data_IF_947083878733
#
_entry.id   IF_947083878733
#
_cell.length_a   1.000
_cell.length_b   1.000
_cell.length_c   1.000
_cell.angle_alpha   90.00
_cell.angle_beta   90.00
_cell.angle_gamma   90.00
#
_symmetry.space_group_name_H-M   'P 1'
#
loop_
_entity.id
_entity.type
_entity.pdbx_description
1 polymer ?
#
# COMPACT_ATOMS: atom_id res chain seq x y z
N UNK A 1 -31.64 7.74 -27.24
CA UNK A 1 -30.71 8.41 -26.04
C UNK A 1 -31.15 7.72 -24.90
N UNK A 2 -30.59 6.93 -24.43
CA UNK A 2 -30.22 6.08 -23.23
C UNK A 2 -30.03 7.15 -21.83
N UNK A 3 -31.23 7.44 -21.35
CA UNK A 3 -30.74 8.16 -20.31
C UNK A 3 -30.99 7.03 -18.98
N UNK A 4 -29.72 6.88 -18.41
CA UNK A 4 -29.52 5.92 -17.34
C UNK A 4 -29.34 6.66 -15.75
N UNK A 5 -29.86 6.76 -14.64
CA UNK A 5 -29.78 7.12 -13.15
C UNK A 5 -28.31 5.92 -12.88
N UNK A 6 -27.49 6.58 -11.93
CA UNK A 6 -26.71 5.52 -11.32
C UNK A 6 -26.19 6.37 -10.04
N UNK A 7 -25.95 5.12 -9.03
CA UNK A 7 -25.39 5.78 -7.86
C UNK A 7 -24.08 4.43 -7.82
N UNK A 8 -23.31 5.58 -7.20
CA UNK A 8 -21.98 4.64 -6.55
C UNK A 8 -21.52 4.26 -5.15
N UNK A 9 -21.83 3.67 -4.18
CA UNK A 9 -21.78 3.31 -2.86
C UNK A 9 -20.25 2.90 -2.56
N UNK A 10 -19.55 3.80 -1.96
CA UNK A 10 -18.17 3.74 -1.16
C UNK A 10 -17.96 4.13 0.00
N UNK A 11 -17.35 3.30 0.98
CA UNK A 11 -16.89 3.22 1.82
C UNK A 11 -15.36 3.70 2.06
N UNK A 12 -15.19 4.78 2.72
CA UNK A 12 -13.84 5.33 3.04
C UNK A 12 -13.86 4.74 4.47
N UNK A 13 -12.35 4.09 4.56
CA UNK A 13 -12.40 3.06 5.91
C UNK A 13 -11.29 4.12 6.27
N UNK A 14 -11.11 4.97 7.68
CA UNK A 14 -10.10 5.55 8.64
C UNK A 14 -10.24 4.71 9.72
N UNK A 15 -8.77 4.50 10.09
CA UNK A 15 -8.73 3.80 11.07
C UNK A 15 -7.34 4.46 11.90
N UNK A 16 -8.08 5.27 13.38
CA UNK A 16 -7.01 5.92 14.20
C UNK A 16 -6.08 4.59 15.23
N UNK A 17 -4.82 4.50 15.14
CA UNK A 17 -3.93 3.77 15.84
C UNK A 17 -3.02 4.22 16.58
N UNK A 18 -1.74 3.97 17.72
CA UNK A 18 -0.56 4.13 17.93
C UNK A 18 0.03 2.65 17.90
N UNK A 19 1.12 2.94 17.05
CA UNK A 19 2.29 2.00 16.90
C UNK A 19 1.84 0.77 16.38
N UNK A 20 1.43 1.25 14.87
CA UNK A 20 0.23 0.18 14.10
C UNK A 20 1.53 -0.61 13.43
N UNK A 21 2.79 -0.91 13.73
CA UNK A 21 3.34 -1.93 12.91
C UNK A 21 4.09 -2.94 14.61
N UNK A 22 3.42 -2.26 15.60
CA UNK A 22 3.49 -3.62 16.86
C UNK A 22 2.48 -4.66 16.43
N UNK A 23 3.41 -5.61 16.63
CA UNK A 23 2.85 -6.98 15.93
C UNK A 23 1.35 -7.68 16.37
N UNK A 24 1.46 -6.83 17.82
CA UNK A 24 -0.26 -6.95 18.47
C UNK A 24 -1.01 -6.24 18.19
N UNK A 25 -0.79 -5.27 17.40
CA UNK A 25 -1.93 -4.27 16.80
C UNK A 25 -3.01 -4.21 15.78
N UNK A 26 -3.92 -4.87 16.30
CA UNK A 26 -4.75 -5.40 15.11
C UNK A 26 -5.15 -4.33 13.43
N UNK A 27 -4.60 -3.63 13.65
CA UNK A 27 -5.06 -2.17 12.60
C UNK A 27 -4.94 -2.35 11.61
N UNK A 28 -3.57 -3.04 10.70
CA UNK A 28 -3.61 -3.40 9.46
C UNK A 28 -4.02 -5.39 9.44
N UNK A 29 -3.73 -6.00 9.81
CA UNK A 29 -3.93 -7.24 9.29
C UNK A 29 -5.63 -7.59 8.94
N UNK A 30 -6.25 -6.13 10.22
CA UNK A 30 -7.83 -6.75 10.19
C UNK A 30 -8.71 -5.97 8.70
N UNK A 31 -7.56 -5.09 8.27
CA UNK A 31 -7.95 -4.72 6.60
C UNK A 31 -7.89 -5.63 5.70
N UNK A 32 -6.88 -6.81 5.68
CA UNK A 32 -6.73 -7.59 4.80
C UNK A 32 -8.06 -8.26 4.71
N UNK A 33 -8.67 -8.04 3.58
CA UNK A 33 -10.06 -9.05 3.28
C UNK A 33 -9.47 -10.54 2.63
N UNK A 34 -10.08 -11.15 3.47
CA UNK A 34 -9.84 -13.14 2.97
C UNK A 34 -9.68 -13.03 1.62
N UNK A 35 -8.72 -13.82 1.02
CA UNK A 35 -8.69 -13.82 -0.20
C UNK A 35 -8.66 -15.66 -0.17
N UNK A 36 -9.40 -16.44 -1.28
CA UNK A 36 -9.81 -17.64 -1.64
C UNK A 36 -8.61 -18.70 -1.82
N UNK A 37 -7.65 -18.20 -1.81
CA UNK A 37 -6.45 -18.79 -2.09
C UNK A 37 -5.48 -18.85 -1.05
N UNK A 38 -5.81 -18.17 0.33
CA UNK A 38 -4.66 -17.70 1.52
C UNK A 38 -4.87 -16.57 2.10
N UNK A 39 -3.29 -15.73 2.42
CA UNK A 39 -3.09 -14.58 3.14
C UNK A 39 -3.30 -13.55 1.62
N UNK A 40 -3.43 -12.61 2.07
CA UNK A 40 -3.69 -11.25 1.15
C UNK A 40 -1.45 -11.36 0.53
N UNK A 41 -1.50 -10.91 -0.95
CA UNK A 41 -0.22 -10.73 -1.05
C UNK A 41 -0.48 -9.50 -1.05
N UNK A 42 0.73 -8.87 -0.61
CA UNK A 42 0.51 -7.38 -0.36
C UNK A 42 2.16 -6.88 -0.61
N UNK A 43 2.40 -5.83 -1.31
CA UNK A 43 3.79 -5.17 -2.10
C UNK A 43 3.38 -3.93 -1.16
N UNK A 44 4.66 -3.56 -0.83
CA UNK A 44 5.02 -2.25 0.32
C UNK A 44 6.03 -1.48 -0.63
N UNK A 45 5.29 -0.43 -0.25
CA UNK A 45 6.15 1.19 -0.81
C UNK A 45 6.52 2.15 0.59
N UNK A 46 7.74 2.28 0.61
CA UNK A 46 8.31 3.61 2.09
C UNK A 46 8.69 4.66 1.21
N UNK A 47 8.27 5.62 1.77
CA UNK A 47 9.40 6.96 1.39
C UNK A 47 10.54 7.19 1.85
N UNK A 48 11.35 7.12 1.20
CA UNK A 48 12.85 7.42 1.57
C UNK A 48 13.25 8.17 3.02
N UNK A 49 12.60 9.39 2.60
CA UNK A 49 12.76 10.41 3.77
C UNK A 49 12.28 10.20 5.12
N UNK A 50 11.20 9.21 5.13
CA UNK A 50 10.71 8.14 6.23
C UNK A 50 11.46 6.93 6.42
N UNK A 51 12.13 6.19 6.13
CA UNK A 51 13.26 5.24 6.08
C UNK A 51 14.32 5.56 6.66
N UNK A 52 14.89 6.67 5.93
CA UNK A 52 16.03 7.93 6.60
C UNK A 52 15.81 8.24 7.87
N UNK A 53 14.57 8.98 7.94
CA UNK A 53 14.24 9.37 9.39
C UNK A 53 13.58 8.16 10.41
N UNK A 54 13.29 6.61 10.30
CA UNK A 54 13.37 5.78 11.16
C UNK A 54 14.36 4.60 10.65
N UNK A 55 15.59 4.24 11.13
CA UNK A 55 16.19 3.25 10.94
C UNK A 55 15.50 1.73 11.52
N UNK A 56 15.25 0.73 10.77
CA UNK A 56 14.83 -0.61 10.88
C UNK A 56 13.07 -0.54 10.54
N UNK A 57 12.66 0.35 9.68
CA UNK A 57 11.18 0.60 9.23
C UNK A 57 10.98 -0.83 8.21
N UNK A 58 11.35 -1.23 7.46
CA UNK A 58 11.46 -2.11 6.44
C UNK A 58 11.75 -3.24 7.36
N UNK A 59 12.59 -3.83 8.45
CA UNK A 59 12.37 -4.57 9.03
C UNK A 59 11.22 -4.87 9.96
N UNK A 60 10.89 -3.85 10.36
CA UNK A 60 9.26 -3.65 11.25
C UNK A 60 7.97 -3.85 10.51
N UNK A 61 8.05 -3.41 9.14
CA UNK A 61 7.12 -3.59 8.22
C UNK A 61 6.82 -5.66 8.06
N UNK A 62 8.31 -6.12 7.89
CA UNK A 62 8.49 -7.01 7.25
C UNK A 62 7.99 -8.00 9.15
N UNK A 63 8.88 -7.82 10.03
CA UNK A 63 8.34 -8.76 11.13
C UNK A 63 6.84 -8.50 11.21
N UNK A 64 5.73 -7.25 11.18
CA UNK A 64 4.53 -7.30 11.34
C UNK A 64 3.51 -8.05 10.63
N UNK A 65 4.17 -8.30 9.37
CA UNK A 65 3.21 -9.55 7.60
C UNK A 65 4.02 -10.54 8.61
N UNK A 66 5.07 -11.18 9.22
CA UNK A 66 5.34 -12.32 9.28
C UNK A 66 4.83 -12.70 11.07
N UNK A 67 4.49 -11.87 11.52
CA UNK A 67 3.42 -12.08 12.92
C UNK A 67 1.82 -12.33 12.42
N UNK A 68 1.53 -12.43 11.00
CA UNK A 68 -0.02 -12.47 10.74
C UNK A 68 0.33 -12.89 9.49
N UNK A 69 0.71 -14.16 9.38
CA UNK A 69 0.76 -15.31 8.02
C UNK A 69 -0.50 -15.69 7.56
N UNK A 70 -1.58 -16.02 7.97
CA UNK A 70 -2.95 -16.05 8.15
C UNK A 70 -3.62 -14.49 7.34
N UNK A 71 -3.42 -13.22 7.25
CA UNK A 71 -4.09 -12.50 7.08
C UNK A 71 -3.04 -12.15 5.79
N UNK A 72 -1.89 -12.01 5.73
CA UNK A 72 -1.03 -11.01 4.65
C UNK A 72 0.40 -11.92 4.77
N UNK A 73 0.42 -11.35 3.09
CA UNK A 73 2.00 -12.27 3.01
C UNK A 73 2.72 -10.97 2.30
N UNK A 74 3.73 -10.08 2.35
CA UNK A 74 4.63 -9.54 2.10
C UNK A 74 5.27 -10.30 0.47
N UNK A 75 5.15 -9.53 -0.47
CA UNK A 75 5.52 -10.19 -1.66
C UNK A 75 7.12 -9.45 -1.77
N UNK A 76 8.35 -9.73 -1.26
CA UNK A 76 9.81 -9.44 -1.28
C UNK A 76 9.51 -8.24 -0.16
N UNK A 77 10.86 -7.72 0.19
CA UNK A 77 10.92 -6.95 1.04
C UNK A 77 10.30 -5.33 0.32
N UNK A 78 10.06 -4.66 1.17
CA UNK A 78 9.87 -3.11 0.91
C UNK A 78 10.85 -2.41 0.66
N UNK A 79 9.56 -1.53 -0.74
CA UNK A 79 10.65 -0.79 -1.38
C UNK A 79 10.42 0.51 -1.16
N UNK A 80 11.30 1.22 -1.26
CA UNK A 80 11.71 2.33 -1.03
C UNK A 80 11.58 3.11 -2.25
N UNK A 81 10.67 3.93 -2.36
CA UNK A 81 10.26 5.50 -3.15
C UNK A 81 10.67 6.89 -2.73
N UNK A 82 11.13 7.58 -3.72
CA UNK A 82 11.89 8.85 -3.43
C UNK A 82 10.32 9.83 -2.60
N UNK A 83 11.25 10.39 -1.98
CA UNK A 83 10.10 11.10 -0.75
C UNK A 83 9.65 12.38 -1.02
N UNK A 84 8.83 12.85 -0.67
CA UNK A 84 8.23 14.41 -1.05
C UNK A 84 7.84 14.70 -2.65
N UNK A 85 8.00 15.64 -2.76
CA UNK A 85 6.79 16.02 -4.15
C UNK A 85 8.10 15.66 -5.19
N UNK A 86 9.41 15.35 -5.33
CA UNK A 86 10.10 14.64 -6.21
C UNK A 86 9.31 13.45 -6.64
N UNK A 87 8.57 12.81 -5.97
CA UNK A 87 7.61 11.92 -6.36
C UNK A 87 6.86 12.18 -7.91
N UNK A 88 6.31 13.26 -7.73
CA UNK A 88 5.40 12.97 -8.36
C UNK A 88 6.09 14.27 -9.34
N UNK A 89 6.70 14.57 -9.32
CA UNK A 89 7.78 15.78 -10.68
C UNK A 89 8.34 14.81 -11.68
N UNK A 90 8.37 13.16 -11.45
CA UNK A 90 9.12 12.61 -12.69
C UNK A 90 7.96 10.97 -12.79
N UNK A 91 7.74 11.16 -13.86
CA UNK A 91 6.95 10.16 -14.47
C UNK A 91 7.45 8.48 -14.25
N UNK A 92 8.79 8.60 -14.30
CA UNK A 92 9.84 7.43 -13.60
C UNK A 92 9.48 6.38 -12.86
N UNK A 93 8.87 7.57 -11.90
CA UNK A 93 8.59 7.09 -10.77
C UNK A 93 7.30 6.27 -10.58
N UNK A 94 6.77 6.61 -11.13
CA UNK A 94 5.49 5.94 -11.55
C UNK A 94 5.32 4.61 -12.30
N UNK A 95 6.41 4.92 -13.47
CA UNK A 95 6.36 3.97 -13.99
C UNK A 95 7.57 2.15 -13.30
N UNK A 96 8.08 3.11 -12.80
CA UNK A 96 8.85 1.84 -12.29
C UNK A 96 8.05 1.45 -10.78
N UNK A 97 6.92 2.25 -10.30
CA UNK A 97 5.90 1.34 -9.25
C UNK A 97 5.32 0.09 -10.24
N UNK A 98 4.84 0.60 -11.50
CA UNK A 98 3.75 0.13 -12.31
C UNK A 98 4.57 -1.50 -12.49
N UNK A 99 5.83 -1.06 -12.95
CA UNK A 99 6.54 -2.82 -13.47
C UNK A 99 7.25 -3.19 -11.73
N UNK A 100 7.01 -2.64 -10.86
CA UNK A 100 7.58 -3.73 -9.19
C UNK A 100 6.01 -4.32 -9.34
N UNK A 101 4.94 -3.35 -9.40
CA UNK A 101 3.50 -4.50 -9.07
C UNK A 101 3.27 -5.25 -10.15
N UNK A 102 4.08 -5.29 -11.36
CA UNK A 102 3.94 -6.37 -12.32
C UNK A 102 4.78 -7.58 -12.07
N UNK A 103 6.04 -7.24 -11.58
CA UNK A 103 6.66 -8.20 -11.40
C UNK A 103 6.74 -8.86 -10.21
N UNK A 104 6.37 -8.52 -9.26
CA UNK A 104 5.76 -9.11 -8.09
C UNK A 104 4.37 -9.81 -8.57
N UNK A 105 3.54 -10.07 -9.84
CA UNK A 105 2.25 -10.55 -9.91
C UNK A 105 1.28 -10.22 -9.12
N UNK A 106 1.20 -8.83 -8.50
CA UNK A 106 -0.32 -8.26 -8.04
C UNK A 106 -1.10 -7.82 -8.26
N UNK A 107 -2.27 -8.17 -8.06
CA UNK A 107 -3.21 -8.23 -9.02
C UNK A 107 -4.77 -7.61 -8.29
N UNK A 108 -5.82 -7.62 -9.12
CA UNK A 108 -6.94 -7.06 -8.12
C UNK A 108 -7.42 -7.80 -6.61
N UNK A 109 -6.85 -9.06 -6.61
CA UNK A 109 -7.05 -9.86 -4.97
C UNK A 109 -5.99 -9.53 -4.13
N UNK A 110 -5.14 -9.02 -4.55
CA UNK A 110 -3.74 -8.39 -3.71
C UNK A 110 -3.97 -6.65 -3.36
N UNK A 111 -2.94 -6.64 -2.44
CA UNK A 111 -2.76 -5.13 -1.90
C UNK A 111 -1.20 -4.18 -2.43
N UNK A 112 -1.73 -3.12 -2.54
CA UNK A 112 -0.10 -2.42 -2.21
C UNK A 112 -0.53 -1.28 -0.30
N UNK A 113 0.27 -1.61 0.01
CA UNK A 113 0.20 -0.87 1.35
C UNK A 113 1.15 0.28 0.84
N UNK A 114 1.63 1.34 1.03
CA UNK A 114 2.41 2.61 1.15
C UNK A 114 2.31 3.58 2.54
N UNK A 115 3.92 3.63 2.79
CA UNK A 115 4.40 4.24 4.19
C UNK A 115 4.94 5.67 3.82
N UNK A 116 3.70 6.74 3.99
CA UNK A 116 4.71 7.94 3.41
C UNK A 116 3.78 9.30 3.91
N UNK A 117 4.43 10.33 3.62
CA UNK A 117 3.44 11.53 2.98
C UNK A 117 3.06 11.73 2.11
N UNK A 118 2.22 12.70 1.93
CA UNK A 118 0.66 12.90 0.53
C UNK A 118 1.71 12.56 -0.60
N UNK A 119 2.73 13.34 -0.89
CA UNK A 119 3.16 13.20 -2.18
C UNK A 119 3.61 11.93 -2.69
N UNK A 120 3.98 10.66 -2.00
CA UNK A 120 4.10 9.57 -1.92
C UNK A 120 3.08 8.41 -1.84
N UNK A 121 2.20 8.89 -1.07
CA UNK A 121 0.60 8.32 -0.73
C UNK A 121 -0.48 8.33 -2.23
N UNK A 122 0.23 9.88 -2.80
CA UNK A 122 -0.46 10.19 -4.24
C UNK A 122 -0.06 9.11 -5.40
N UNK A 123 1.13 9.51 -5.17
CA UNK A 123 2.02 8.76 -6.69
C UNK A 123 2.00 7.33 -6.38
N UNK A 124 1.69 6.49 -5.57
CA UNK A 124 1.91 5.29 -5.27
C UNK A 124 0.02 4.77 -5.41
N UNK A 125 -0.78 5.87 -5.24
CA UNK A 125 -1.94 5.79 -5.03
C UNK A 125 -2.72 5.62 -6.10
N UNK A 126 -2.54 6.75 -7.32
CA UNK A 126 -2.28 6.38 -9.04
C UNK A 126 -1.77 5.77 -9.45
N UNK A 127 -0.58 5.09 -9.04
CA UNK A 127 0.31 3.50 -9.79
C UNK A 127 -1.02 2.69 -9.43
N UNK A 128 -1.18 2.39 -8.55
CA UNK A 128 -2.36 1.75 -7.58
C UNK A 128 -3.36 1.38 -8.49
N UNK A 129 -4.50 2.69 -8.59
CA UNK A 129 -5.21 2.89 -9.22
C UNK A 129 -5.38 2.54 -10.75
N UNK A 130 -4.30 2.63 -11.74
CA UNK A 130 -4.28 2.31 -12.93
C UNK A 130 -3.73 0.95 -13.48
N UNK A 131 -3.22 0.26 -12.36
CA UNK A 131 -2.47 -1.49 -12.43
C UNK A 131 -3.86 -1.99 -12.31
N UNK A 132 -4.02 -3.15 -13.49
CA UNK A 132 -5.15 -3.89 -13.80
C UNK A 132 -6.16 -3.70 -13.54
N UNK A 133 -6.64 -2.22 -13.65
CA UNK A 133 -7.73 -1.25 -13.51
C UNK A 133 -8.27 -1.11 -12.16
N UNK A 134 -7.32 -1.19 -11.20
CA UNK A 134 -7.55 -1.12 -9.28
C UNK A 134 -7.30 -1.98 -8.38
N UNK A 135 -6.00 -1.92 -7.98
CA UNK A 135 -5.20 -2.85 -6.99
C UNK A 135 -5.83 -2.30 -5.96
N UNK A 136 -6.31 -3.12 -4.64
CA UNK A 136 -6.68 -2.30 -3.10
C UNK A 136 -5.67 -1.41 -2.92
N UNK A 137 -5.84 -0.39 -2.17
CA UNK A 137 -4.71 0.65 -1.22
C UNK A 137 -4.99 0.42 0.39
N UNK A 138 -3.76 0.06 1.02
CA UNK A 138 -3.56 0.14 1.99
C UNK A 138 -2.69 2.13 2.41
N UNK A 139 -2.85 2.94 3.08
CA UNK A 139 -1.92 3.88 3.03
C UNK A 139 -1.55 3.95 4.63
N UNK A 140 -1.05 4.77 5.33
CA UNK A 140 -0.25 4.81 6.19
C UNK A 140 0.87 6.50 6.12
N UNK A 141 -0.45 7.08 6.49
CA UNK A 141 0.16 8.40 6.53
C UNK A 141 0.79 8.62 7.47
N UNK A 142 1.81 9.60 7.05
CA UNK A 142 3.20 10.27 8.23
C UNK A 142 3.53 11.44 8.28
N UNK A 143 2.22 12.75 7.49
CA UNK A 143 2.38 13.69 7.53
C UNK A 143 0.82 14.05 7.39
N UNK A 144 0.55 15.20 7.89
CA UNK A 144 -0.86 16.21 7.85
C UNK A 144 -0.33 17.24 6.77
#
# INVERSE_FOLDING_TARGET
>A
MINASFEVNFVHRLRFTRDALDPGNPAWHEVMAPTAGGPARVLAFIDSGLAGAWPGLEEAVTRYAEAHPRSLQLVGAPLIVPGGEVIKNDRRHVDWILQSIHDAHICRQSYVTVFGGGAVLDAVGYAAAIAHRGIRLVRFPTTT
#
